data_IF_903909851039
#
_entry.id   IF_903909851039
#
_cell.length_a   1.000
_cell.length_b   1.000
_cell.length_c   1.000
_cell.angle_alpha   90.00
_cell.angle_beta   90.00
_cell.angle_gamma   90.00
#
_symmetry.space_group_name_H-M   'P 1'
#
loop_
_entity.id
_entity.type
_entity.pdbx_description
1 polymer ?
#
# COMPACT_ATOMS: atom_id res chain seq x y z
N UNK A 1 -12.46 12.49 16.12
CA UNK A 1 -12.32 11.77 15.11
C UNK A 1 -10.98 11.61 14.40
N UNK A 2 -10.43 10.16 13.94
CA UNK A 2 -9.06 9.82 14.06
C UNK A 2 -9.22 10.05 12.33
N UNK A 3 -7.58 10.23 11.83
CA UNK A 3 -7.48 10.78 10.93
C UNK A 3 -6.45 9.26 10.20
N UNK A 4 -6.24 8.79 9.44
CA UNK A 4 -5.71 7.80 8.36
C UNK A 4 -5.02 8.58 7.17
N UNK A 5 -3.17 7.99 7.66
CA UNK A 5 -3.15 8.85 6.11
C UNK A 5 -1.84 7.57 5.90
N UNK A 6 -2.79 7.61 4.51
CA UNK A 6 -2.03 6.07 3.82
C UNK A 6 -1.59 6.02 2.56
N UNK A 7 -0.78 5.50 1.65
CA UNK A 7 -0.45 5.32 0.15
C UNK A 7 -1.86 5.18 -0.48
N UNK A 8 -1.77 5.64 -1.52
CA UNK A 8 -2.94 5.78 -2.27
C UNK A 8 -3.19 4.46 -2.66
N UNK A 9 -2.18 3.51 -2.81
CA UNK A 9 -2.35 2.14 -3.23
C UNK A 9 -3.45 1.76 -1.99
N UNK A 10 -3.79 2.17 -0.90
CA UNK A 10 -4.80 1.48 -0.22
C UNK A 10 -6.37 1.97 -0.40
N UNK A 11 -6.45 2.93 -0.93
CA UNK A 11 -7.67 3.58 -1.11
C UNK A 11 -8.79 2.94 -0.86
N UNK A 12 -8.55 1.73 -2.19
CA UNK A 12 -9.80 1.30 -2.60
C UNK A 12 -10.29 -0.11 -1.30
N UNK A 13 -9.51 -0.47 -0.79
CA UNK A 13 -9.26 -1.15 0.32
C UNK A 13 -10.02 -0.81 1.75
N UNK A 14 -9.59 0.74 1.92
CA UNK A 14 -10.00 1.21 3.20
C UNK A 14 -11.31 1.99 2.65
N UNK A 15 -11.89 2.40 1.92
CA UNK A 15 -12.90 2.69 1.91
C UNK A 15 -14.08 1.28 1.23
N UNK A 16 -13.40 0.50 1.11
CA UNK A 16 -14.68 -1.02 1.48
C UNK A 16 -14.56 -1.49 3.10
N UNK A 17 -13.66 -0.96 3.40
CA UNK A 17 -13.66 -1.34 4.89
C UNK A 17 -14.51 -0.22 5.99
N UNK A 18 -14.91 0.74 5.50
CA UNK A 18 -15.06 1.51 5.96
C UNK A 18 -15.98 1.73 7.03
N UNK A 19 -16.94 0.92 6.96
CA UNK A 19 -18.00 0.81 8.14
C UNK A 19 -17.68 -0.31 8.64
N UNK A 20 -16.97 -1.35 8.69
CA UNK A 20 -16.57 -2.54 9.19
C UNK A 20 -15.26 -2.49 10.14
N UNK A 21 -14.77 -0.90 10.21
CA UNK A 21 -13.09 -0.64 11.22
C UNK A 21 -14.22 0.10 12.09
N UNK A 22 -15.49 0.18 12.79
CA UNK A 22 -16.27 0.35 13.91
C UNK A 22 -15.68 1.61 14.58
N UNK A 23 -15.17 2.62 13.95
CA UNK A 23 -14.72 4.06 14.26
C UNK A 23 -15.05 5.35 13.15
N UNK A 24 -15.06 5.91 13.64
CA UNK A 24 -15.48 7.51 12.70
C UNK A 24 -14.08 7.96 12.47
N UNK A 25 -13.27 7.85 11.15
CA UNK A 25 -12.12 8.43 10.49
C UNK A 25 -11.74 9.19 9.18
N UNK A 26 -11.69 10.33 9.08
CA UNK A 26 -11.38 11.01 8.12
C UNK A 26 -9.59 10.06 7.46
N UNK A 27 -9.63 9.85 5.92
CA UNK A 27 -8.64 9.58 4.93
C UNK A 27 -8.25 10.41 4.14
N UNK A 28 -6.96 10.08 4.08
CA UNK A 28 -5.83 11.24 3.33
C UNK A 28 -4.76 10.56 2.67
N UNK A 29 -5.29 10.39 1.71
CA UNK A 29 -4.43 9.21 0.12
C UNK A 29 -3.08 10.43 -0.71
N UNK A 30 -2.19 9.40 -0.07
CA UNK A 30 -1.14 10.14 -0.70
C UNK A 30 -0.41 9.77 -2.01
N UNK A 31 0.09 10.17 -2.87
CA UNK A 31 0.33 9.20 -4.11
C UNK A 31 1.15 8.19 -4.19
N UNK A 32 0.82 7.10 -4.55
CA UNK A 32 1.47 6.28 -4.68
C UNK A 32 2.70 5.86 -4.92
N UNK A 33 3.15 6.85 -6.12
CA UNK A 33 4.91 6.64 -6.10
C UNK A 33 6.15 7.50 -5.49
N UNK A 34 4.92 8.06 -4.42
CA UNK A 34 6.17 9.25 -3.75
C UNK A 34 7.39 8.32 -2.89
N UNK A 35 6.93 7.46 -2.40
CA UNK A 35 8.16 6.51 -1.97
C UNK A 35 9.49 6.28 -2.53
N UNK A 36 9.32 6.66 -4.25
CA UNK A 36 10.26 6.41 -5.47
C UNK A 36 11.24 7.78 -4.74
N UNK A 37 10.72 9.06 -3.92
CA UNK A 37 11.63 9.74 -3.45
C UNK A 37 11.76 9.92 -2.03
N UNK A 38 12.56 9.60 -1.24
CA UNK A 38 12.19 9.61 0.19
C UNK A 38 11.76 11.43 0.70
N UNK A 39 12.21 12.72 0.14
CA UNK A 39 11.43 13.93 0.48
C UNK A 39 10.98 13.86 -0.30
N UNK A 40 10.34 13.68 -1.16
CA UNK A 40 9.29 13.98 -1.76
C UNK A 40 7.67 13.04 -0.52
N UNK A 41 8.07 12.11 -0.11
CA UNK A 41 7.23 10.97 0.38
C UNK A 41 7.23 11.77 1.80
N UNK A 42 8.78 12.46 2.59
CA UNK A 42 8.64 13.12 3.77
C UNK A 42 8.14 14.19 4.14
N UNK A 43 7.75 14.96 2.86
CA UNK A 43 7.29 16.04 2.62
C UNK A 43 5.87 16.35 2.52
N UNK A 44 5.23 15.16 1.88
CA UNK A 44 4.06 15.30 1.79
C UNK A 44 2.91 14.60 3.28
N UNK A 45 4.47 14.01 4.19
CA UNK A 45 3.71 13.05 4.76
C UNK A 45 3.52 14.49 5.79
N UNK A 46 4.58 14.87 6.51
CA UNK A 46 4.78 16.21 7.28
C UNK A 46 3.45 17.24 6.83
N UNK A 47 3.35 17.56 5.76
CA UNK A 47 2.12 18.32 5.45
C UNK A 47 0.47 17.63 5.87
N UNK A 48 1.23 16.61 5.65
CA UNK A 48 -0.92 15.93 5.88
C UNK A 48 -0.61 15.86 7.25
N UNK A 49 0.23 15.34 7.99
CA UNK A 49 0.12 14.74 9.39
C UNK A 49 -0.19 16.55 10.46
N UNK A 50 1.01 17.20 9.72
CA UNK A 50 0.54 18.79 10.21
C UNK A 50 -1.33 19.69 9.79
N UNK A 51 -2.15 19.02 8.63
CA UNK A 51 -3.03 19.56 8.60
C UNK A 51 -4.22 18.90 9.74
N UNK A 52 -3.87 16.94 9.46
CA UNK A 52 -4.58 16.34 10.72
C UNK A 52 -4.66 17.01 11.99
N UNK A 53 -3.28 17.27 12.77
CA UNK A 53 -3.30 18.26 13.77
C UNK A 53 -4.04 19.49 13.96
N UNK A 54 -3.94 20.24 12.89
CA UNK A 54 -4.81 21.20 12.65
C UNK A 54 -6.02 21.65 12.94
N UNK A 55 -6.44 20.21 12.39
CA UNK A 55 -8.11 19.81 12.23
C UNK A 55 -8.76 19.56 13.17
N UNK A 56 -7.86 19.07 14.31
CA UNK A 56 -8.15 18.64 15.30
C UNK A 56 -8.53 17.10 15.62
N UNK A 57 -7.78 16.50 15.14
CA UNK A 57 -7.69 14.92 14.94
C UNK A 57 -7.26 14.26 16.09
N UNK A 58 -8.09 13.63 16.68
CA UNK A 58 -8.29 12.51 17.87
C UNK A 58 -6.38 11.72 17.88
N UNK A 59 -6.37 11.02 16.70
CA UNK A 59 -4.53 10.67 16.66
C UNK A 59 -4.99 10.38 15.43
N UNK A 60 -3.45 9.86 14.66
CA UNK A 60 -3.40 9.90 13.40
C UNK A 60 -2.32 8.53 12.78
N UNK A 61 -3.56 7.39 12.27
CA UNK A 61 -3.23 6.17 11.90
C UNK A 61 -2.32 6.34 10.61
N UNK A 62 -1.03 5.84 10.08
CA UNK A 62 0.13 5.72 9.20
C UNK A 62 -0.03 4.63 8.56
N UNK A 63 -0.52 4.50 7.02
CA UNK A 63 -0.37 3.44 6.65
C UNK A 63 0.64 2.85 5.35
N UNK A 64 2.01 3.04 5.88
CA UNK A 64 3.19 3.39 4.82
C UNK A 64 4.47 2.25 4.86
N UNK A 65 3.94 1.34 6.24
CA UNK A 65 5.12 0.53 6.57
C UNK A 65 6.62 1.45 6.47
N UNK A 66 7.86 0.42 6.26
CA UNK A 66 9.31 1.24 6.01
C UNK A 66 9.15 1.44 4.98
N UNK A 67 8.33 2.32 4.50
CA UNK A 67 8.70 2.85 2.82
C UNK A 67 9.95 4.19 2.90
N UNK A 68 9.30 4.60 4.20
CA UNK A 68 11.30 5.31 4.43
C UNK A 68 11.69 5.51 5.89
N UNK A 69 13.10 5.71 5.28
CA UNK A 69 14.12 4.79 6.57
C UNK A 69 13.93 5.30 7.64
N UNK A 70 13.58 6.77 8.23
CA UNK A 70 13.06 7.45 9.15
C UNK A 70 11.91 7.59 9.25
N UNK A 71 11.00 6.99 9.07
CA UNK A 71 9.37 6.88 8.90
C UNK A 71 8.70 7.25 10.69
N UNK A 72 9.71 6.39 11.29
CA UNK A 72 9.43 6.42 12.77
C UNK A 72 9.66 7.81 13.28
N UNK A 73 11.23 8.18 13.49
CA UNK A 73 10.72 9.73 13.55
C UNK A 73 10.32 10.45 13.01
N UNK A 74 9.81 10.59 11.92
CA UNK A 74 9.11 11.89 11.28
C UNK A 74 7.40 11.99 12.15
N UNK A 75 7.34 10.45 12.28
CA UNK A 75 6.02 10.59 13.59
C UNK A 75 5.83 10.87 14.92
N UNK A 76 6.98 10.81 15.33
CA UNK A 76 7.32 11.38 17.16
C UNK A 76 7.06 12.50 17.21
N UNK A 77 7.25 13.92 16.75
CA UNK A 77 6.50 15.09 16.95
C UNK A 77 4.61 14.98 16.97
N UNK A 78 3.81 13.73 16.55
CA UNK A 78 2.83 14.02 16.18
C UNK A 78 1.92 12.96 17.19
N UNK A 79 0.51 12.67 17.68
CA UNK A 79 -0.15 11.95 17.87
C UNK A 79 -0.53 11.49 17.03
N UNK A 80 0.52 10.09 16.47
CA UNK A 80 0.24 9.51 15.28
C UNK A 80 0.81 8.18 15.35
N UNK A 81 1.13 7.49 14.73
CA UNK A 81 1.10 5.61 15.06
C UNK A 81 1.37 4.97 13.20
N UNK A 82 2.48 4.08 13.35
CA UNK A 82 2.99 3.75 12.09
C UNK A 82 1.93 2.35 12.40
N UNK A 83 1.30 1.83 11.00
CA UNK A 83 0.52 0.84 11.08
C UNK A 83 1.57 -0.72 10.92
N UNK A 84 1.32 -1.85 11.71
CA UNK A 84 2.78 -2.66 12.14
C UNK A 84 2.88 -3.93 10.76
N UNK A 85 3.14 -3.11 9.67
CA UNK A 85 3.61 -3.49 8.08
C UNK A 85 4.73 -3.44 7.84
N UNK A 86 5.92 -3.93 6.83
CA UNK A 86 6.83 -3.85 6.57
C UNK A 86 7.00 -3.36 5.36
N UNK A 87 6.06 -3.37 4.35
CA UNK A 87 5.65 -2.86 2.94
C UNK A 87 4.29 -2.71 2.71
N UNK A 88 3.41 -2.55 1.69
CA UNK A 88 2.23 -2.61 0.85
C UNK A 88 2.01 -4.46 0.49
N UNK A 89 2.23 -4.90 0.61
CA UNK A 89 2.10 -6.62 0.45
C UNK A 89 2.04 -7.09 1.33
N UNK A 90 3.23 -6.80 2.51
CA UNK A 90 2.51 -7.07 3.68
C UNK A 90 1.65 -6.74 4.67
N UNK A 91 1.17 -6.10 4.20
CA UNK A 91 -0.05 -5.56 4.90
C UNK A 91 -1.45 -6.17 4.46
N UNK A 92 -1.16 -7.62 2.98
CA UNK A 92 -2.42 -7.62 2.64
C UNK A 92 -2.18 -9.70 3.02
N UNK A 93 -0.96 -9.51 2.92
CA UNK A 93 -0.66 -10.91 3.23
C UNK A 93 0.34 -11.31 4.30
N UNK A 94 -0.36 -12.34 5.65
CA UNK A 94 1.04 -12.36 6.49
C UNK A 94 2.48 -12.95 6.21
N UNK A 95 3.25 -12.59 6.91
CA UNK A 95 4.91 -13.05 7.24
C UNK A 95 5.08 -14.61 6.09
N UNK A 96 4.11 -15.30 7.16
CA UNK A 96 3.90 -16.65 6.67
C UNK A 96 3.45 -17.37 5.08
N UNK A 97 2.48 -16.40 4.94
CA UNK A 97 1.70 -16.64 3.32
C UNK A 97 3.29 -16.20 2.50
N UNK A 98 3.82 -14.55 2.37
CA UNK A 98 4.69 -14.19 1.27
C UNK A 98 5.98 -15.78 1.52
N UNK A 99 6.45 -16.42 2.67
CA UNK A 99 7.14 -17.02 2.81
C UNK A 99 6.87 -18.06 2.49
N UNK A 100 5.84 -19.02 2.65
CA UNK A 100 5.32 -20.07 1.73
C UNK A 100 5.52 -19.47 -0.52
N UNK A 101 5.16 -18.66 -0.28
CA UNK A 101 5.10 -18.39 -2.09
C UNK A 101 6.39 -17.99 -2.27
N UNK A 102 7.32 -17.60 -1.88
CA UNK A 102 8.88 -17.78 -1.65
C UNK A 102 9.48 -18.81 -2.12
N UNK A 103 8.78 -19.52 -1.61
CA UNK A 103 9.44 -21.19 -2.32
C UNK A 103 9.23 -21.26 -3.53
N UNK A 104 8.02 -21.02 -4.53
CA UNK A 104 7.89 -21.14 -5.80
C UNK A 104 8.83 -20.42 -6.46
N UNK A 105 9.28 -19.46 -6.01
CA UNK A 105 9.84 -17.98 -6.99
C UNK A 105 9.98 -16.72 -6.50
N UNK A 106 10.70 -15.99 -7.09
CA UNK A 106 10.54 -14.60 -6.70
C UNK A 106 9.30 -13.82 -7.88
N UNK A 107 8.10 -13.01 -6.95
CA UNK A 107 7.20 -12.67 -7.42
C UNK A 107 6.89 -11.29 -7.39
N UNK A 108 6.14 -10.54 -8.05
CA UNK A 108 5.70 -9.12 -8.44
C UNK A 108 4.80 -9.33 -7.78
N UNK A 109 4.30 -8.58 -6.81
CA UNK A 109 2.79 -8.48 -6.27
C UNK A 109 2.46 -7.18 -6.60
N UNK A 110 0.63 -7.24 -6.90
CA UNK A 110 -0.15 -6.24 -7.62
C UNK A 110 -1.11 -6.02 -6.83
N UNK A 111 -1.72 -5.48 -6.16
CA UNK A 111 -2.77 -5.06 -5.53
C UNK A 111 -3.87 -4.04 -6.63
N UNK A 112 -4.75 -3.60 -6.01
CA UNK A 112 -6.23 -3.03 -6.67
C UNK A 112 -5.56 -1.67 -7.18
N UNK A 113 -4.86 -1.05 -6.26
CA UNK A 113 -4.07 0.28 -5.97
C UNK A 113 -2.88 0.31 -6.63
N UNK A 114 -2.14 -0.93 -6.60
CA UNK A 114 -0.75 -1.14 -7.38
C UNK A 114 -0.87 -1.01 -9.19
N UNK A 115 -2.27 -2.03 -9.40
CA UNK A 115 -2.80 -1.79 -10.87
C UNK A 115 -3.09 -0.82 -11.43
N UNK A 116 -3.80 0.16 -10.91
CA UNK A 116 -4.46 1.60 -10.94
C UNK A 116 -3.16 2.98 -10.77
N UNK A 117 -2.05 2.33 -10.47
CA UNK A 117 -0.70 3.12 -10.10
C UNK A 117 0.51 3.18 -10.77
N UNK A 118 0.82 1.67 -11.65
CA UNK A 118 1.56 1.27 -11.76
C UNK A 118 2.30 1.94 -13.56
N UNK A 119 1.47 2.87 -14.20
CA UNK A 119 2.55 3.55 -14.74
C UNK A 119 3.05 4.63 -14.58
N UNK A 120 2.27 5.44 -13.37
CA UNK A 120 2.66 6.16 -12.73
C UNK A 120 3.79 6.37 -11.89
N UNK A 121 4.04 5.09 -11.09
CA UNK A 121 5.17 4.49 -10.92
C UNK A 121 6.28 4.50 -11.45
N UNK A 122 6.30 3.94 -12.83
CA UNK A 122 7.09 3.58 -13.24
C UNK A 122 7.91 4.91 -14.38
N UNK A 123 6.66 5.66 -14.39
CA UNK A 123 7.09 7.40 -15.35
C UNK A 123 7.79 7.97 -14.05
N UNK A 124 7.29 7.59 -12.98
CA UNK A 124 8.84 8.37 -11.65
C UNK A 124 9.69 7.71 -11.91
N UNK A 125 10.34 6.61 -12.09
CA UNK A 125 11.33 5.49 -12.26
C UNK A 125 12.14 5.73 -13.24
N UNK A 126 11.60 6.81 -14.56
CA UNK A 126 11.97 6.89 -15.53
C UNK A 126 11.73 5.37 -16.39
N UNK A 127 10.93 4.18 -16.57
CA UNK A 127 11.01 2.73 -16.60
C UNK A 127 9.93 2.93 -18.14
N UNK A 128 10.59 3.01 -19.08
CA UNK A 128 9.70 2.35 -20.26
C UNK A 128 9.53 1.07 -20.69
N UNK A 129 9.13 0.44 -21.22
CA UNK A 129 8.93 -1.41 -21.70
C UNK A 129 10.00 -1.91 -21.54
N UNK A 130 11.18 -1.22 -22.18
CA UNK A 130 12.67 -1.84 -22.16
C UNK A 130 13.20 -2.25 -20.38
N UNK A 131 13.51 -1.48 -20.10
CA UNK A 131 13.36 -0.78 -18.55
C UNK A 131 12.86 -1.75 -17.77
N UNK A 132 11.69 -1.32 -17.94
CA UNK A 132 10.74 -2.20 -17.05
C UNK A 132 11.10 -3.75 -17.11
N UNK A 133 10.78 -4.55 -18.54
CA UNK A 133 11.26 -5.86 -18.68
C UNK A 133 12.80 -6.09 -18.13
N UNK A 134 13.73 -5.78 -18.34
CA UNK A 134 14.81 -5.92 -18.01
C UNK A 134 15.06 -5.79 -16.20
N UNK A 135 14.37 -4.86 -15.58
CA UNK A 135 14.55 -4.67 -14.13
C UNK A 135 13.94 -5.55 -13.24
N UNK A 136 12.63 -6.02 -14.11
CA UNK A 136 11.20 -7.14 -13.31
C UNK A 136 11.75 -8.37 -13.84
N UNK A 137 12.91 -9.04 -14.99
CA UNK A 137 13.49 -9.41 -15.37
C UNK A 137 13.80 -11.23 -14.54
N UNK A 138 14.15 -10.55 -13.06
CA UNK A 138 14.00 -11.71 -11.87
C UNK A 138 12.75 -12.10 -11.55
N UNK A 139 12.16 -11.66 -11.72
CA UNK A 139 10.63 -12.19 -10.99
C UNK A 139 10.03 -13.33 -12.13
N UNK A 140 9.46 -14.39 -11.55
CA UNK A 140 8.81 -15.58 -12.14
C UNK A 140 7.76 -15.55 -13.10
N UNK A 141 6.90 -14.58 -12.16
CA UNK A 141 5.85 -13.88 -12.25
C UNK A 141 5.49 -12.46 -11.60
N UNK A 142 4.06 -11.78 -11.85
CA UNK A 142 3.10 -11.20 -11.10
C UNK A 142 1.94 -12.20 -10.07
N UNK A 143 1.61 -11.71 -9.33
CA UNK A 143 0.63 -11.97 -8.46
C UNK A 143 -0.33 -10.72 -7.96
N UNK A 144 -1.54 -10.72 -8.78
CA UNK A 144 -2.64 -9.76 -8.60
C UNK A 144 -3.09 -10.70 -7.06
N UNK A 145 -3.01 -9.74 -6.09
CA UNK A 145 -3.72 -10.03 -4.92
C UNK A 145 -5.46 -8.98 -4.80
N UNK A 146 -6.11 -10.55 -5.04
CA UNK A 146 -7.57 -10.22 -5.01
C UNK A 146 -8.29 -9.62 -3.83
N UNK A 147 -8.37 -8.38 -3.39
CA UNK A 147 -8.89 -7.89 -2.48
C UNK A 147 -9.94 -7.54 -2.50
N UNK A 148 -10.72 -7.16 -3.40
CA UNK A 148 -11.72 -6.44 -3.79
C UNK A 148 -12.76 -7.77 -4.48
N UNK A 149 -12.37 -8.56 -4.76
CA UNK A 149 -12.73 -9.80 -5.61
C UNK A 149 -13.51 -9.43 -6.56
N UNK A 150 -12.64 -8.65 -7.49
CA UNK A 150 -12.51 -7.94 -9.26
C UNK A 150 -11.85 -8.17 -10.15
N UNK A 151 -11.14 -9.11 -10.01
CA UNK A 151 -9.63 -9.75 -11.06
C UNK A 151 -10.58 -10.29 -11.81
N UNK A 152 -11.83 -10.54 -11.94
CA UNK A 152 -12.09 -10.93 -13.30
C UNK A 152 -13.02 -9.83 -14.64
N UNK A 153 -13.06 -8.32 -13.49
CA UNK A 153 -13.46 -7.56 -13.97
C UNK A 153 -12.07 -6.24 -14.27
N UNK A 154 -11.15 -6.83 -14.27
CA UNK A 154 -9.85 -6.00 -14.32
C UNK A 154 -8.78 -6.99 -15.00
N UNK A 155 -9.35 -7.92 -16.00
CA UNK A 155 -8.49 -8.91 -17.27
C UNK A 155 -7.53 -7.63 -17.83
N UNK A 156 -8.53 -6.86 -18.50
CA UNK A 156 -7.48 -6.32 -19.56
C UNK A 156 -6.58 -5.45 -19.26
N UNK A 157 -6.43 -5.18 -17.58
CA UNK A 157 -5.64 -4.07 -16.86
C UNK A 157 -4.26 -4.88 -16.74
N UNK A 158 -4.62 -6.35 -15.94
CA UNK A 158 -3.33 -6.86 -15.65
C UNK A 158 -3.53 -7.28 -17.08
N UNK A 159 -3.56 -7.42 -18.24
CA UNK A 159 -2.96 -8.04 -19.65
C UNK A 159 -2.37 -6.91 -20.52
N UNK A 160 -2.60 -5.58 -19.95
CA UNK A 160 -1.57 -4.31 -20.30
C UNK A 160 -0.57 -4.34 -19.11
N UNK A 161 -0.45 -4.64 -18.11
CA UNK A 161 0.52 -4.57 -17.55
C UNK A 161 1.29 -6.13 -17.76
N UNK A 162 1.35 -7.12 -17.84
CA UNK A 162 1.52 -8.36 -18.36
C UNK A 162 2.48 -7.95 -19.88
N UNK A 163 1.62 -7.42 -20.92
CA UNK A 163 2.24 -6.63 -21.89
C UNK A 163 3.24 -5.74 -22.08
N UNK A 164 3.31 -4.85 -21.26
CA UNK A 164 4.61 -4.05 -20.56
C UNK A 164 5.59 -4.51 -20.17
N UNK A 165 5.57 -5.36 -18.96
CA UNK A 165 6.74 -6.00 -18.01
C UNK A 165 7.23 -7.53 -18.79
N UNK A 166 6.31 -8.05 -19.75
CA UNK A 166 6.34 -9.77 -19.50
C UNK A 166 6.24 -10.46 -18.56
N UNK A 167 5.81 -10.15 -17.58
CA UNK A 167 5.41 -10.62 -16.44
C UNK A 167 4.08 -11.86 -16.24
N UNK A 168 3.80 -13.07 -16.05
CA UNK A 168 2.86 -13.84 -16.94
C UNK A 168 2.62 -13.85 -15.37
N UNK A 169 0.86 -13.23 -15.24
CA UNK A 169 0.16 -13.38 -13.51
C UNK A 169 -0.57 -14.48 -13.37
N UNK A 170 -0.91 -14.76 -11.87
CA UNK A 170 -1.69 -15.51 -11.13
C UNK A 170 -2.23 -13.97 -10.16
N UNK A 171 -4.16 -15.00 -10.05
CA UNK A 171 -4.33 -14.28 -9.25
C UNK A 171 -4.92 -14.86 -7.83
N UNK A 172 -4.69 -14.57 -6.90
CA UNK A 172 -4.61 -14.82 -5.46
C UNK A 172 -6.06 -14.30 -4.92
N UNK A 173 -6.65 -14.65 -4.45
CA UNK A 173 -7.48 -14.42 -3.57
C UNK A 173 -7.19 -14.04 -2.27
N UNK A 174 -7.60 -12.75 -1.78
CA UNK A 174 -6.94 -12.62 -0.56
C UNK A 174 -8.17 -11.68 0.67
N UNK A 175 -8.22 -12.22 1.69
CA UNK A 175 -9.28 -11.78 2.79
C UNK A 175 -8.60 -11.01 3.48
N UNK A 176 -9.54 -9.66 3.81
CA UNK A 176 -9.39 -8.99 4.04
C UNK A 176 -8.67 -8.30 5.63
N UNK A 177 -9.58 -9.78 6.55
CA UNK A 177 -9.12 -9.47 8.11
C UNK A 177 -7.96 -9.03 8.62
N UNK A 178 -6.58 -10.07 7.73
CA UNK A 178 -5.16 -9.01 8.39
C UNK A 178 -5.05 -7.61 8.04
N UNK A 179 -5.61 -7.32 7.22
CA UNK A 179 -5.53 -5.53 7.01
C UNK A 179 -6.08 -4.91 7.57
N UNK A 180 -7.79 -5.23 7.77
CA UNK A 180 -8.36 -4.91 9.03
C UNK A 180 -8.08 -4.73 10.32
N UNK A 181 -7.41 -5.61 10.69
CA UNK A 181 -6.49 -6.00 12.19
C UNK A 181 -5.65 -4.91 12.38
N UNK A 182 -4.87 -4.94 11.23
CA UNK A 182 -3.66 -3.74 11.08
C UNK A 182 -4.11 -2.36 11.48
N UNK A 183 -5.42 -2.35 10.60
CA UNK A 183 -6.04 -0.82 10.99
C UNK A 183 -6.45 -0.44 12.77
N UNK A 184 -7.04 -1.87 12.94
CA UNK A 184 -7.53 -1.69 13.92
C UNK A 184 -6.44 -1.68 15.46
N UNK A 185 -5.39 -2.41 15.25
CA UNK A 185 -4.43 -2.66 16.38
C UNK A 185 -3.61 -0.94 16.37
N UNK A 186 -3.74 -0.38 15.03
CA UNK A 186 -2.85 0.40 15.20
C UNK A 186 -3.70 1.80 15.48
N UNK A 187 -5.18 1.75 15.78
CA UNK A 187 -6.05 2.25 16.42
C UNK A 187 -5.70 2.46 17.99
N UNK A 188 -6.01 1.56 18.38
CA UNK A 188 -5.95 0.71 19.89
C UNK A 188 -4.51 1.24 20.24
N UNK A 189 -3.40 1.44 19.88
CA UNK A 189 -2.16 2.02 19.85
C UNK A 189 -2.28 3.24 19.90
N UNK A 190 -2.95 4.16 19.89
CA UNK A 190 -2.97 5.55 19.77
C UNK A 190 -3.63 5.58 21.32
N UNK A 191 -4.48 4.52 21.96
CA UNK A 191 -5.51 5.34 22.98
C UNK A 191 -4.76 4.49 24.51
N UNK A 192 -3.66 3.89 24.24
CA UNK A 192 -2.62 3.62 25.63
C UNK A 192 -1.65 4.81 25.81
#
# INVERSE_FOLDING_TARGET
MYSIIACGIFEKEIEALRFELGFPFEAHYLGAGLHVDFDDLKGALVAELDKCRKDGSEGTIVLYGQCHPMIEEILKPYHAVLAACQNCVDAFITRKGLENKAKDGLFFYLSPGWLDAWKDIFRRLNWGQEEARMQMGSFRGSVYLDTLKDAAAREEELLEFFDFTNLPFEIMPVDMGHFKSLIINAKESLED
#
